data_IF_456017301466
#
_entry.id   IF_456017301466
#
_cell.length_a   1.000
_cell.length_b   1.000
_cell.length_c   1.000
_cell.angle_alpha   90.00
_cell.angle_beta   90.00
_cell.angle_gamma   90.00
#
_symmetry.space_group_name_H-M   'P 1'
#
loop_
_entity.id
_entity.type
_entity.pdbx_description
1 polymer ?
#
# COMPACT_ATOMS: atom_id res chain seq x y z
N UNK A 1 -14.62 12.12 19.41
CA UNK A 1 -13.53 11.92 20.67
C UNK A 1 -11.97 11.42 20.25
N UNK A 2 -11.22 11.22 21.10
CA UNK A 2 -9.43 10.38 20.61
C UNK A 2 -9.71 9.09 20.69
N UNK A 3 -10.60 8.79 21.15
CA UNK A 3 -10.55 6.68 20.93
C UNK A 3 -11.57 6.78 19.53
N UNK A 4 -12.24 7.36 19.74
CA UNK A 4 -12.79 7.47 17.93
C UNK A 4 -12.18 7.22 16.61
N UNK A 5 -10.89 8.15 17.00
CA UNK A 5 -9.88 8.23 15.66
C UNK A 5 -9.02 7.59 16.01
N UNK A 6 -8.91 7.39 17.12
CA UNK A 6 -7.62 5.92 16.82
C UNK A 6 -8.27 4.58 16.32
N UNK A 7 -9.51 4.58 16.96
CA UNK A 7 -9.96 3.09 16.26
C UNK A 7 -10.14 3.20 15.03
N UNK A 8 -10.46 3.93 14.58
CA UNK A 8 -10.64 4.34 12.93
C UNK A 8 -9.48 4.09 12.27
N UNK A 9 -8.12 4.69 12.46
CA UNK A 9 -6.81 4.14 12.02
C UNK A 9 -6.54 3.39 12.48
N UNK A 10 -6.42 2.70 13.83
CA UNK A 10 -6.52 1.34 13.59
C UNK A 10 -7.17 0.26 12.37
N UNK A 11 -8.41 0.83 12.31
CA UNK A 11 -9.38 -0.34 11.37
C UNK A 11 -8.45 0.01 10.07
N UNK A 12 -8.19 1.37 9.52
CA UNK A 12 -8.05 2.09 8.10
C UNK A 12 -6.12 1.13 7.82
N UNK A 13 -5.57 0.90 8.94
CA UNK A 13 -4.45 0.15 8.98
C UNK A 13 -4.57 -1.53 8.88
N UNK A 14 -5.47 -1.68 9.68
CA UNK A 14 -6.08 -3.14 8.78
C UNK A 14 -6.63 -3.41 7.38
N UNK A 15 -7.50 -2.39 7.62
CA UNK A 15 -7.63 -2.64 5.97
C UNK A 15 -6.70 -2.80 5.18
N UNK A 16 -5.97 -2.16 5.19
CA UNK A 16 -4.72 -1.59 4.61
C UNK A 16 -3.48 -3.04 4.24
N UNK A 17 -3.37 -3.24 5.67
CA UNK A 17 -2.95 -4.95 5.74
C UNK A 17 -3.79 -5.88 4.63
N UNK A 18 -4.72 -6.13 5.05
CA UNK A 18 -5.86 -6.99 4.12
C UNK A 18 -5.53 -6.53 2.59
N UNK A 19 -5.84 -5.34 2.05
CA UNK A 19 -5.78 -5.24 0.64
C UNK A 19 -4.36 -5.44 -0.03
N UNK A 20 -2.88 -5.16 0.69
CA UNK A 20 -2.20 -5.31 0.50
C UNK A 20 -1.44 -7.04 0.46
N UNK A 21 -1.91 -7.67 1.03
CA UNK A 21 -1.30 -8.98 2.00
C UNK A 21 -2.50 -10.30 2.44
N UNK A 22 -3.56 -9.86 2.17
CA UNK A 22 -4.78 -10.37 2.53
C UNK A 22 -4.78 -12.04 2.05
N UNK A 23 -4.62 -12.95 2.27
CA UNK A 23 -4.37 -14.03 2.16
C UNK A 23 -5.60 -15.31 1.62
N UNK A 24 -7.01 -14.44 1.81
CA UNK A 24 -7.90 -14.40 1.11
C UNK A 24 -8.95 -15.90 1.94
N UNK A 25 -8.30 -16.30 3.14
CA UNK A 25 -8.58 -17.61 4.21
C UNK A 25 -9.95 -17.13 5.14
N UNK A 26 -11.29 -17.64 4.94
CA UNK A 26 -12.29 -17.32 6.03
C UNK A 26 -12.66 -15.59 5.74
N UNK A 27 -12.41 -15.12 6.63
CA UNK A 27 -12.95 -13.38 6.53
C UNK A 27 -11.61 -12.53 5.91
N UNK A 28 -10.81 -13.71 5.83
CA UNK A 28 -9.64 -12.07 4.71
C UNK A 28 -9.38 -12.05 3.71
N UNK A 29 -9.41 -10.87 2.88
CA UNK A 29 -9.49 -10.39 1.75
C UNK A 29 -8.73 -11.29 1.28
N UNK A 30 -8.34 -11.31 -0.28
CA UNK A 30 -7.60 -11.79 -1.30
C UNK A 30 -7.02 -10.48 -2.10
N UNK A 31 -5.27 -10.54 -1.16
CA UNK A 31 -4.59 -9.15 -0.96
C UNK A 31 -4.25 -8.67 -2.65
N UNK A 32 -3.67 -7.77 -2.71
CA UNK A 32 -3.00 -7.49 -4.23
C UNK A 32 -1.44 -8.34 -4.57
N UNK A 33 -0.61 -8.27 -3.29
CA UNK A 33 0.38 -8.71 -3.33
C UNK A 33 0.89 -10.22 -3.73
N UNK A 34 -0.49 -11.07 -2.99
CA UNK A 34 -0.42 -12.56 -3.86
C UNK A 34 -0.41 -13.04 -4.88
N UNK A 35 -1.19 -11.83 -5.38
CA UNK A 35 -1.86 -12.23 -6.93
C UNK A 35 -0.93 -11.25 -7.59
N UNK A 36 0.31 -10.87 -7.36
CA UNK A 36 0.45 -9.64 -8.33
C UNK A 36 1.70 -10.35 -9.36
N UNK A 37 2.40 -9.92 -10.29
CA UNK A 37 3.05 -10.70 -11.18
C UNK A 37 4.04 -10.57 -10.98
N UNK A 38 5.12 -11.94 -10.47
CA UNK A 38 6.98 -11.44 -10.06
C UNK A 38 7.26 -10.54 -10.46
N UNK A 39 8.46 -9.99 -10.27
CA UNK A 39 9.08 -9.02 -10.51
C UNK A 39 10.00 -9.51 -11.37
N UNK A 40 10.07 -9.44 -12.90
CA UNK A 40 11.79 -9.48 -13.51
C UNK A 40 11.84 -8.99 -14.31
N UNK A 41 13.22 -8.50 -14.27
CA UNK A 41 13.67 -7.23 -15.14
C UNK A 41 13.48 -7.98 -16.55
N UNK A 42 13.38 -7.41 -17.88
CA UNK A 42 13.28 -7.24 -19.23
C UNK A 42 15.23 -6.91 -19.72
N UNK A 43 16.19 -6.44 -19.15
CA UNK A 43 17.29 -6.39 -19.55
C UNK A 43 18.30 -6.22 -18.22
N UNK A 44 19.37 -6.47 -18.58
CA UNK A 44 20.65 -6.14 -17.20
C UNK A 44 20.84 -4.58 -17.50
N UNK A 45 20.77 -3.53 -16.23
CA UNK A 45 21.22 -1.95 -16.41
C UNK A 45 22.31 -1.94 -15.56
N UNK A 46 23.99 -1.55 -16.05
CA UNK A 46 24.47 -1.14 -15.39
C UNK A 46 24.49 -0.42 -14.14
N UNK A 47 25.00 -1.20 -12.48
CA UNK A 47 24.88 -0.36 -11.23
C UNK A 47 23.47 -0.35 -11.34
N UNK A 48 22.99 -1.24 -11.58
CA UNK A 48 21.27 -1.11 -11.08
C UNK A 48 20.64 -1.05 -9.57
N UNK A 49 19.70 0.03 -9.44
CA UNK A 49 19.20 0.69 -8.33
C UNK A 49 18.25 0.29 -7.93
N UNK A 50 17.75 0.11 -6.61
CA UNK A 50 15.69 0.62 -6.54
C UNK A 50 15.40 1.61 -7.56
N UNK A 51 15.68 2.59 -8.23
CA UNK A 51 15.20 3.62 -8.98
C UNK A 51 15.23 2.68 -10.30
N UNK A 52 15.87 2.08 -10.90
CA UNK A 52 16.16 1.13 -11.87
C UNK A 52 15.03 -0.19 -12.29
N UNK A 53 15.02 -0.45 -10.93
CA UNK A 53 14.29 -1.71 -11.12
C UNK A 53 12.67 -1.56 -10.93
N UNK A 54 12.26 -0.18 -10.21
CA UNK A 54 10.94 -0.44 -10.50
C UNK A 54 10.51 1.12 -11.90
N UNK A 55 11.27 1.40 -12.60
CA UNK A 55 11.13 1.39 -14.18
C UNK A 55 11.57 0.22 -14.83
N UNK A 56 12.05 -0.56 -14.29
CA UNK A 56 11.94 -2.17 -14.95
C UNK A 56 10.21 -2.68 -14.21
N UNK A 57 9.99 -2.44 -13.37
CA UNK A 57 8.32 -2.98 -13.01
C UNK A 57 7.60 -2.33 -14.11
N UNK A 58 7.58 -1.32 -14.10
CA UNK A 58 6.42 0.03 -15.00
C UNK A 58 6.85 -0.76 -16.39
N UNK A 59 7.80 -1.28 -16.84
CA UNK A 59 8.14 -1.77 -18.05
C UNK A 59 7.41 -2.91 -18.05
N UNK A 60 7.52 -4.02 -17.45
CA UNK A 60 6.91 -4.87 -17.08
C UNK A 60 5.74 -5.39 -17.41
N UNK A 61 4.75 -4.00 -16.44
CA UNK A 61 3.15 -3.91 -16.15
C UNK A 61 3.10 -2.93 -17.83
N UNK A 62 3.56 -2.51 -18.81
CA UNK A 62 3.62 -1.92 -19.96
C UNK A 62 3.34 -2.81 -21.02
N UNK A 63 4.73 -4.26 -20.55
CA UNK A 63 4.66 -4.99 -21.61
C UNK A 63 3.45 -6.06 -21.32
N UNK A 64 2.66 -6.09 -20.02
CA UNK A 64 1.49 -6.84 -20.38
C UNK A 64 0.10 -5.92 -20.64
N UNK A 65 0.52 -4.65 -21.10
CA UNK A 65 -0.54 -3.91 -21.97
C UNK A 65 -1.30 -3.14 -20.80
N UNK A 66 -0.86 -3.17 -19.67
CA UNK A 66 -0.91 -2.40 -18.58
C UNK A 66 -0.26 -1.35 -18.05
N UNK A 67 -0.66 -0.31 -18.43
CA UNK A 67 0.64 1.14 -18.01
C UNK A 67 0.67 1.53 -16.72
N UNK A 68 1.50 1.63 -15.76
CA UNK A 68 1.57 1.68 -14.34
C UNK A 68 1.10 3.37 -14.67
N UNK A 69 0.46 3.38 -12.96
CA UNK A 69 -0.44 4.28 -12.60
C UNK A 69 0.41 4.85 -10.77
N UNK A 70 0.87 4.02 -10.31
CA UNK A 70 1.75 4.40 -9.33
C UNK A 70 2.39 3.45 -8.86
N UNK A 71 3.33 3.83 -7.55
CA UNK A 71 4.16 2.97 -7.07
C UNK A 71 3.83 2.77 -5.66
N UNK A 72 3.81 1.91 -5.24
CA UNK A 72 3.53 1.82 -3.42
C UNK A 72 5.22 0.95 -2.59
N UNK A 73 6.01 2.03 -2.08
CA UNK A 73 6.41 1.63 -1.35
C UNK A 73 6.67 1.75 0.21
N UNK A 74 7.68 1.18 1.21
CA UNK A 74 7.74 1.23 2.70
C UNK A 74 7.74 2.73 2.66
N UNK A 75 7.81 3.37 3.54
CA UNK A 75 8.61 4.71 4.34
C UNK A 75 10.11 4.74 4.15
N UNK A 76 10.45 3.64 5.04
CA UNK A 76 11.73 3.57 4.59
C UNK A 76 12.53 3.45 3.35
N UNK A 77 12.28 2.61 2.60
CA UNK A 77 12.53 2.88 1.06
C UNK A 77 12.45 3.63 0.02
N UNK A 78 11.54 4.11 0.75
CA UNK A 78 10.94 5.57 0.10
C UNK A 78 12.16 6.60 0.43
N UNK A 79 12.42 7.00 1.69
CA UNK A 79 13.00 7.80 2.22
C UNK A 79 15.02 7.44 1.41
N UNK A 80 15.23 5.84 1.31
CA UNK A 80 16.41 5.51 0.98
C UNK A 80 16.60 5.74 -0.62
N UNK A 81 15.61 5.74 -1.53
CA UNK A 81 15.65 6.48 -2.68
C UNK A 81 16.13 7.94 -2.58
N UNK A 82 15.19 8.52 -1.95
CA UNK A 82 15.08 9.82 -1.69
C UNK A 82 16.69 10.71 -1.49
N UNK A 83 17.46 9.71 -0.90
CA UNK A 83 18.43 9.94 0.06
C UNK A 83 20.00 9.64 -1.00
N UNK A 84 19.36 8.81 -2.07
CA UNK A 84 20.69 8.58 -3.06
C UNK A 84 21.59 10.26 -3.75
N UNK A 85 22.64 9.90 -3.14
CA UNK A 85 23.65 11.14 -3.26
C UNK A 85 24.71 10.69 -4.96
N UNK A 86 24.89 11.87 -5.71
CA UNK A 86 26.04 11.59 -6.19
C UNK A 86 27.43 11.23 -5.68
N UNK A 87 28.77 11.18 -6.44
CA UNK A 87 29.93 11.26 -5.55
C UNK A 87 30.16 12.55 -5.19
N UNK A 88 29.83 13.49 -5.43
CA UNK A 88 29.51 15.07 -4.80
C UNK A 88 29.16 15.70 -3.97
N UNK A 89 28.44 13.99 -3.50
CA UNK A 89 27.37 14.30 -2.31
C UNK A 89 26.17 15.25 -2.40
N UNK A 90 25.59 15.23 -3.69
CA UNK A 90 24.43 15.64 -4.01
C UNK A 90 23.54 14.95 -4.43
N UNK A 91 22.18 15.60 -3.98
CA UNK A 91 20.93 15.03 -3.95
C UNK A 91 20.46 14.80 -5.63
N UNK A 92 20.62 13.58 -5.92
CA UNK A 92 19.96 13.46 -7.66
C UNK A 92 18.58 13.30 -7.73
N UNK A 93 17.70 13.11 -6.73
CA UNK A 93 16.30 12.95 -7.07
C UNK A 93 15.55 14.19 -6.02
N UNK A 94 16.04 14.35 -4.79
CA UNK A 94 15.08 14.79 -3.90
C UNK A 94 16.11 16.34 -4.09
N UNK A 95 14.89 17.19 -3.92
CA UNK A 95 15.44 18.64 -4.46
C UNK A 95 14.55 19.29 -2.68
N UNK A 96 15.35 19.49 -1.89
CA UNK A 96 15.12 19.81 0.01
C UNK A 96 14.06 20.87 -0.21
N UNK A 97 14.56 22.29 -1.46
CA UNK A 97 13.73 22.99 -1.27
C UNK A 97 12.19 23.24 -2.01
N UNK A 98 12.24 21.92 -3.14
CA UNK A 98 10.79 21.84 -3.88
C UNK A 98 9.64 21.22 -3.23
N UNK A 99 8.42 22.00 -2.80
CA UNK A 99 7.55 21.44 -2.70
C UNK A 99 6.83 20.60 -3.65
N UNK A 100 7.26 19.52 -4.35
CA UNK A 100 6.64 18.53 -5.00
C UNK A 100 6.18 17.39 -4.24
N UNK A 101 4.85 16.86 -4.72
CA UNK A 101 4.40 15.79 -3.96
C UNK A 101 5.49 14.37 -4.04
N UNK A 102 5.78 13.14 -3.63
CA UNK A 102 6.39 12.01 -3.56
C UNK A 102 6.30 11.24 -5.54
N UNK A 103 6.99 11.96 -6.37
CA UNK A 103 6.88 11.44 -7.26
C UNK A 103 8.11 10.49 -8.33
N UNK A 104 8.04 9.68 -9.00
CA UNK A 104 9.31 9.08 -9.54
C UNK A 104 8.62 8.59 -11.35
N UNK A 105 9.36 8.81 -12.16
CA UNK A 105 9.24 8.77 -13.10
C UNK A 105 7.68 9.04 -14.01
N UNK A 106 7.50 10.12 -13.21
CA UNK A 106 6.29 10.78 -13.19
C UNK A 106 4.93 10.02 -12.95
N UNK A 107 5.04 9.14 -11.77
CA UNK A 107 3.92 8.40 -11.40
C UNK A 107 4.02 8.82 -9.57
N UNK A 108 2.79 9.21 -8.94
CA UNK A 108 2.58 9.01 -7.54
C UNK A 108 3.33 7.64 -7.08
N UNK A 109 3.90 8.15 -6.05
CA UNK A 109 4.29 7.13 -4.94
C UNK A 109 3.97 7.41 -3.64
N UNK A 110 3.37 6.24 -3.23
CA UNK A 110 2.16 6.19 -2.07
C UNK A 110 3.20 4.92 -1.21
N UNK A 111 3.33 5.92 -0.04
CA UNK A 111 4.36 5.49 1.11
C UNK A 111 3.62 4.22 2.16
N UNK A 112 3.85 2.98 2.31
CA UNK A 112 3.15 2.69 3.69
C UNK A 112 3.66 2.11 4.75
N UNK A 113 3.62 2.35 5.91
CA UNK A 113 4.24 1.69 7.10
C UNK A 113 4.18 0.45 7.44
N UNK A 114 3.14 0.11 6.61
CA UNK A 114 2.92 -1.64 6.73
C UNK A 114 4.34 -2.30 7.33
N UNK A 115 5.03 -3.13 8.06
CA UNK A 115 6.29 -3.52 8.25
C UNK A 115 6.40 -4.44 7.40
N UNK A 116 5.24 -5.24 6.64
CA UNK A 116 5.64 -6.55 5.77
C UNK A 116 6.10 -6.23 4.77
N UNK A 117 5.88 -4.46 3.81
CA UNK A 117 6.32 -4.26 2.60
C UNK A 117 7.50 -3.92 2.89
N UNK A 118 8.49 -4.09 3.70
CA UNK A 118 10.17 -3.38 4.05
C UNK A 118 10.48 -4.14 3.01
N UNK A 119 11.38 -3.95 2.26
CA UNK A 119 12.35 -4.30 0.96
C UNK A 119 11.34 -4.52 0.01
N UNK A 120 10.17 -4.61 -0.25
CA UNK A 120 9.33 -4.70 -1.40
C UNK A 120 9.03 -3.36 -2.22
N UNK A 121 8.72 -3.80 -3.73
CA UNK A 121 7.69 -2.43 -3.79
C UNK A 121 6.22 -3.11 -4.88
N UNK A 122 5.67 -2.48 -4.42
CA UNK A 122 4.22 -2.83 -5.73
C UNK A 122 3.95 -1.17 -6.73
N UNK A 123 4.10 -2.03 -8.24
CA UNK A 123 3.90 -0.99 -9.30
C UNK A 123 3.02 -1.47 -10.01
N UNK A 124 2.48 -0.63 -10.56
CA UNK A 124 0.67 -1.25 -11.49
C UNK A 124 -0.06 -0.01 -11.63
N UNK A 125 -0.94 -0.75 -12.60
CA UNK A 125 -1.98 0.06 -12.94
C UNK A 125 -3.75 -0.01 -12.22
N UNK A 126 -3.66 0.59 -10.85
CA UNK A 126 -4.29 0.23 -9.73
C UNK A 126 -6.05 0.27 -10.21
N UNK A 127 -6.05 1.51 -11.19
CA UNK A 127 -7.43 1.65 -11.43
C UNK A 127 -8.06 0.18 -11.90
N UNK A 128 -7.33 0.18 -13.59
CA UNK A 128 -7.84 -0.72 -14.30
C UNK A 128 -7.56 -2.14 -13.35
N UNK A 129 -6.55 -2.44 -12.59
CA UNK A 129 -6.32 -3.75 -12.27
C UNK A 129 -6.82 -4.40 -10.98
N UNK A 130 -7.31 -3.48 -10.00
CA UNK A 130 -8.00 -3.78 -9.45
C UNK A 130 -9.16 -3.04 -8.55
N UNK A 131 -10.23 -3.58 -7.70
CA UNK A 131 -11.34 -2.61 -7.50
C UNK A 131 -11.73 -2.85 -6.05
N UNK A 132 -11.59 -2.09 -5.35
CA UNK A 132 -12.71 -1.86 -3.92
C UNK A 132 -14.07 -2.01 -3.69
N UNK A 133 -14.67 -2.40 -2.85
CA UNK A 133 -16.11 -2.40 -2.96
C UNK A 133 -16.21 -2.26 -1.71
N UNK A 134 -17.04 -1.03 -1.26
CA UNK A 134 -16.81 -0.82 0.21
C UNK A 134 -18.67 -0.65 0.17
N UNK A 135 -18.92 -1.37 1.36
CA UNK A 135 -20.51 -2.14 1.55
C UNK A 135 -20.80 -1.44 2.86
N UNK A 136 -20.17 -0.94 3.39
CA UNK A 136 -20.74 -0.36 4.83
C UNK A 136 -18.57 0.63 5.42
N UNK A 137 -19.44 1.95 5.75
CA UNK A 137 -18.19 2.57 6.06
C UNK A 137 -17.61 2.21 7.66
N UNK A 138 -16.35 2.70 7.92
CA UNK A 138 -16.22 2.28 9.12
C UNK A 138 -16.78 3.05 9.90
N UNK A 139 -17.81 1.99 10.99
CA UNK A 139 -18.54 2.54 12.44
C UNK A 139 -18.08 2.39 13.80
N UNK A 140 -18.90 3.41 14.40
CA UNK A 140 -17.96 3.17 15.50
C UNK A 140 -19.39 2.63 16.54
N UNK A 141 -19.43 1.76 17.20
CA UNK A 141 -20.50 1.24 18.20
C UNK A 141 -19.94 1.17 19.82
N UNK A 142 -21.07 1.81 20.46
CA UNK A 142 -20.67 2.07 22.19
C UNK A 142 -21.68 1.04 22.41
N UNK A 143 -21.40 0.14 23.37
CA UNK A 143 -22.44 -0.54 24.04
C UNK A 143 -21.90 -0.85 25.55
N UNK A 144 -22.86 -0.96 26.54
CA UNK A 144 -22.79 -1.28 27.92
C UNK A 144 -23.45 -2.68 27.85
N UNK A 145 -24.21 -3.18 26.80
CA UNK A 145 -24.98 -4.03 27.11
C UNK A 145 -24.47 -5.67 27.18
N UNK A 146 -22.84 -5.27 26.64
CA UNK A 146 -22.05 -6.79 26.20
C UNK A 146 -21.76 -7.62 27.34
N UNK A 147 -22.05 -8.78 27.40
CA UNK A 147 -22.47 -10.04 28.15
C UNK A 147 -22.09 -9.58 29.53
N UNK A 148 -21.00 -9.06 30.75
CA UNK A 148 -21.37 -8.62 31.90
C UNK A 148 -20.92 -7.16 32.15
N UNK A 149 -20.69 -6.77 30.51
CA UNK A 149 -19.92 -5.06 30.67
C UNK A 149 -20.97 -4.46 32.16
N UNK A 150 -22.15 -4.32 32.33
CA UNK A 150 -22.90 -3.84 32.83
C UNK A 150 -22.90 -3.99 34.35
N UNK A 151 -22.35 -5.19 35.10
CA UNK A 151 -22.03 -5.83 36.46
C UNK A 151 -21.01 -4.99 36.34
N UNK A 152 -19.91 -5.30 35.74
CA UNK A 152 -18.29 -4.97 35.70
C UNK A 152 -18.34 -3.56 35.63
N UNK A 153 -19.15 -2.61 35.40
CA UNK A 153 -19.18 -1.25 34.29
C UNK A 153 -18.45 -0.96 33.81
N UNK A 154 -18.02 -1.56 32.86
CA UNK A 154 -17.44 -1.98 31.63
C UNK A 154 -18.32 -1.02 30.15
N UNK A 155 -17.45 -0.48 29.31
CA UNK A 155 -17.88 -0.23 28.31
C UNK A 155 -17.25 -0.81 27.09
N UNK A 156 -18.16 -1.74 25.88
CA UNK A 156 -17.24 -2.16 25.16
C UNK A 156 -17.79 -1.43 23.85
N UNK A 157 -16.48 -0.77 22.69
CA UNK A 157 -16.68 0.18 21.80
C UNK A 157 -16.22 -1.25 20.45
N UNK A 158 -16.88 -0.86 19.59
CA UNK A 158 -16.57 -1.74 18.51
C UNK A 158 -16.49 -0.92 17.17
N UNK A 159 -15.77 -1.30 16.34
CA UNK A 159 -15.27 -0.13 15.39
C UNK A 159 -15.15 -1.25 14.15
N UNK A 160 -16.12 -1.54 12.79
CA UNK A 160 -16.27 -2.44 11.83
C UNK A 160 -16.46 -1.70 10.66
N UNK A 161 -16.14 -2.13 9.55
CA UNK A 161 -16.47 -2.17 8.33
C UNK A 161 -16.19 -3.13 7.19
N UNK A 162 -17.37 -2.64 6.49
CA UNK A 162 -17.44 -4.18 5.26
C UNK A 162 -16.98 -3.95 4.12
N UNK A 163 -15.47 -4.64 3.73
CA UNK A 163 -14.78 -4.19 2.60
C UNK A 163 -14.82 -5.19 1.40
N UNK A 164 -14.83 -5.73 0.13
CA UNK A 164 -14.33 -6.65 -0.55
C UNK A 164 -13.43 -6.26 -1.59
N UNK A 165 -12.49 -6.67 -2.23
CA UNK A 165 -11.41 -6.54 -3.18
C UNK A 165 -11.26 -7.54 -4.37
N UNK A 166 -11.72 -7.13 -5.91
CA UNK A 166 -11.37 -7.45 -6.52
C UNK A 166 -10.08 -7.10 -7.46
N UNK A 167 -9.26 -8.00 -7.59
CA UNK A 167 -8.32 -8.31 -8.11
C UNK A 167 -8.23 -8.10 -9.75
N UNK A 168 -8.81 -7.93 -10.73
CA UNK A 168 -9.79 -7.98 -12.04
C UNK A 168 -8.52 -8.31 -13.52
N UNK A 169 -7.39 -7.89 -12.90
CA UNK A 169 -5.97 -8.40 -13.77
C UNK A 169 -4.51 -8.03 -13.26
N UNK A 170 -4.26 -9.29 -12.53
CA UNK A 170 -3.08 -9.33 -11.60
C UNK A 170 -1.88 -9.07 -12.54
N UNK A 171 -1.87 -8.94 -13.85
CA UNK A 171 -0.86 -9.30 -14.57
C UNK A 171 -0.57 -7.60 -14.67
N UNK A 172 -1.50 -6.73 -14.43
CA UNK A 172 -1.44 -4.95 -14.17
C UNK A 172 -0.20 -5.36 -13.08
N UNK A 173 -0.12 -5.73 -12.41
CA UNK A 173 0.85 -5.63 -10.82
C UNK A 173 2.24 -6.16 -10.85
N UNK A 174 3.06 -5.78 -10.30
CA UNK A 174 4.44 -6.14 -10.50
C UNK A 174 5.12 -5.71 -8.93
#
# INVERSE_FOLDING_TARGET
STVDAEMRYGLKYVEEQEILFGDGTGAHLEGIMPQASKYKAAFEVAMQNGIDDLRLAMLQAQLARFPATGHVLHFIDWAKIELIKDTLGRYILANPAALTGPTLWGLPVVATESSAFLGKFLTGAFSAGAQLFDREEANVVISTENADDFEKNMISIRCEERVALAVKRPEAFV
#
